data_IF_269598209397
#
_entry.id   IF_269598209397
#
_cell.length_a   1.000
_cell.length_b   1.000
_cell.length_c   1.000
_cell.angle_alpha   90.00
_cell.angle_beta   90.00
_cell.angle_gamma   90.00
#
_symmetry.space_group_name_H-M   'P 1'
#
loop_
_entity.id
_entity.type
_entity.pdbx_description
1 polymer ?
#
# COMPACT_ATOMS: atom_id res chain seq x y z
N UNK A 1 17.75 6.80 -13.14
CA UNK A 1 15.73 6.35 -12.32
C UNK A 1 15.31 5.34 -13.75
N UNK A 2 14.83 5.21 -14.75
CA UNK A 2 14.46 4.48 -15.07
C UNK A 2 14.62 3.17 -14.99
N UNK A 3 15.70 2.00 -14.24
CA UNK A 3 15.63 1.23 -13.96
C UNK A 3 15.47 0.76 -12.87
N UNK A 4 15.39 1.77 -11.65
CA UNK A 4 15.08 1.63 -10.35
C UNK A 4 13.72 1.91 -10.30
N UNK A 5 12.70 2.27 -11.00
CA UNK A 5 11.88 2.39 -10.15
C UNK A 5 10.62 1.35 -11.44
N UNK A 6 11.28 0.57 -11.97
CA UNK A 6 10.61 -1.03 -12.83
C UNK A 6 10.69 -1.82 -12.07
N UNK A 7 11.25 -2.09 -11.11
CA UNK A 7 11.30 -3.46 -9.83
C UNK A 7 10.67 -2.77 -8.68
N UNK A 8 10.64 -1.32 -8.43
CA UNK A 8 10.14 -1.53 -6.71
C UNK A 8 8.99 -1.69 -6.98
N UNK A 9 7.75 -1.00 -8.15
CA UNK A 9 6.70 -1.37 -7.86
C UNK A 9 6.18 -2.62 -7.60
N UNK A 10 6.49 -3.43 -8.39
CA UNK A 10 5.96 -5.28 -8.07
C UNK A 10 6.81 -5.67 -6.65
N UNK A 11 8.10 -4.70 -6.28
CA UNK A 11 8.33 -5.61 -4.93
C UNK A 11 7.58 -4.87 -3.95
N UNK A 12 7.40 -4.32 -4.04
CA UNK A 12 6.16 -2.83 -2.96
C UNK A 12 5.10 -3.97 -3.15
N UNK A 13 4.16 -4.02 -4.21
CA UNK A 13 2.81 -4.69 -4.08
C UNK A 13 3.28 -6.38 -4.12
N UNK A 14 4.37 -6.80 -3.74
CA UNK A 14 4.41 -8.42 -3.30
C UNK A 14 4.48 -7.91 -1.65
N UNK A 15 5.18 -7.16 -1.18
CA UNK A 15 5.55 -7.02 0.03
C UNK A 15 4.22 -6.55 1.12
N UNK A 16 3.49 -5.67 0.08
CA UNK A 16 2.18 -4.97 0.86
C UNK A 16 0.83 -6.66 0.49
N UNK A 17 1.31 -7.31 -0.67
CA UNK A 17 0.14 -8.35 -0.50
C UNK A 17 0.57 -9.68 0.65
N UNK A 18 1.59 -9.70 0.91
CA UNK A 18 2.32 -11.21 2.04
C UNK A 18 1.89 -10.43 3.29
N UNK A 19 1.94 -9.29 3.75
CA UNK A 19 1.90 -8.11 4.73
C UNK A 19 0.10 -8.42 4.94
N UNK A 20 -0.22 -8.14 4.57
CA UNK A 20 -2.06 -8.37 4.45
C UNK A 20 -2.39 -9.87 4.49
N UNK A 21 -1.99 -11.20 3.57
CA UNK A 21 -2.12 -12.09 3.93
C UNK A 21 -1.60 -12.81 5.53
N UNK A 22 -0.88 -12.18 5.57
CA UNK A 22 0.05 -12.99 7.32
C UNK A 22 -0.70 -12.22 8.14
N UNK A 23 -1.44 -10.58 7.99
CA UNK A 23 -2.04 -10.90 9.34
C UNK A 23 -3.76 -11.46 9.55
N UNK A 24 -4.42 -11.74 7.84
CA UNK A 24 -5.57 -12.33 7.76
C UNK A 24 -5.36 -13.90 8.51
N UNK A 25 -4.32 -14.71 7.86
CA UNK A 25 -3.89 -15.97 8.20
C UNK A 25 -3.59 -16.50 9.37
N UNK A 26 -2.85 -15.41 9.97
CA UNK A 26 -1.99 -15.26 11.10
C UNK A 26 -2.26 -14.97 12.43
N UNK A 27 -3.47 -13.64 12.37
CA UNK A 27 -3.82 -13.08 13.42
C UNK A 27 -5.29 -13.09 13.26
N UNK A 28 -6.10 -13.49 12.13
CA UNK A 28 -7.16 -13.46 12.01
C UNK A 28 -7.63 -11.51 11.84
N UNK A 29 -7.02 -10.92 11.41
CA UNK A 29 -7.22 -9.49 11.52
C UNK A 29 -7.39 -8.89 9.57
N UNK A 30 -8.63 -8.43 9.55
CA UNK A 30 -8.67 -8.22 7.99
C UNK A 30 -8.60 -6.92 8.18
N UNK A 31 -7.26 -5.85 7.10
CA UNK A 31 -7.25 -4.25 7.23
C UNK A 31 -8.18 -4.15 6.31
N UNK A 32 -9.20 -3.25 6.74
CA UNK A 32 -9.81 -2.94 5.60
C UNK A 32 -9.63 -1.19 4.91
N UNK A 33 -8.89 -0.37 5.78
CA UNK A 33 -8.66 0.84 5.79
C UNK A 33 -7.11 0.73 5.84
N UNK A 34 -6.12 1.48 5.35
CA UNK A 34 -4.46 1.99 4.92
C UNK A 34 -4.63 3.49 5.00
N UNK A 35 -4.18 4.08 5.85
CA UNK A 35 -3.71 5.60 5.66
C UNK A 35 -2.34 5.79 4.98
N UNK A 36 -2.49 6.75 3.94
CA UNK A 36 -1.34 6.82 2.88
C UNK A 36 -0.94 8.30 3.06
N UNK A 37 0.60 8.16 2.85
CA UNK A 37 0.71 9.82 3.20
C UNK A 37 0.52 10.36 1.31
N UNK A 38 0.37 11.27 1.06
CA UNK A 38 -0.56 11.81 -0.39
C UNK A 38 0.53 11.82 -1.63
N UNK A 39 1.94 11.54 -0.99
CA UNK A 39 3.12 11.09 -2.27
C UNK A 39 2.77 9.81 -2.34
N UNK A 40 2.66 9.11 -2.05
CA UNK A 40 2.82 7.66 -2.01
C UNK A 40 1.63 7.35 -3.04
N UNK A 41 0.10 7.61 -3.18
CA UNK A 41 -0.86 7.60 -4.14
C UNK A 41 -0.40 8.38 -5.49
N UNK A 42 0.06 9.27 -5.55
CA UNK A 42 0.49 10.27 -6.19
C UNK A 42 1.91 9.72 -6.97
N UNK A 43 2.79 9.00 -6.38
CA UNK A 43 3.79 8.31 -6.61
C UNK A 43 3.90 7.53 -7.25
N UNK A 44 2.97 6.25 -6.94
CA UNK A 44 2.50 4.59 -7.13
C UNK A 44 1.58 4.05 -7.42
N UNK A 45 0.78 4.76 -8.37
CA UNK A 45 -0.92 4.57 -8.58
C UNK A 45 -1.20 2.55 -8.66
N UNK A 46 0.10 2.38 -8.91
CA UNK A 46 -0.40 0.62 -9.41
C UNK A 46 -0.46 -0.27 -7.75
N UNK A 47 -0.19 0.46 -6.97
CA UNK A 47 -0.12 0.01 -5.35
C UNK A 47 -1.47 0.50 -4.90
N UNK A 48 -2.22 1.45 -5.08
CA UNK A 48 -3.76 2.28 -4.75
C UNK A 48 -4.75 0.91 -5.84
N UNK A 49 -4.15 1.14 -6.82
CA UNK A 49 -4.88 -0.12 -7.31
C UNK A 49 -4.84 -1.91 -6.82
N UNK A 50 -4.11 -1.92 -6.34
CA UNK A 50 -3.65 -3.20 -5.61
C UNK A 50 -4.59 -3.24 -4.55
N UNK A 51 -4.52 -2.05 -3.53
CA UNK A 51 -5.31 -2.16 -2.56
C UNK A 51 -6.81 -1.65 -2.56
N UNK A 52 -7.50 -1.17 -3.71
CA UNK A 52 -8.95 -1.29 -3.97
C UNK A 52 -9.04 -2.56 -4.73
N UNK A 53 -8.54 -3.13 -4.87
CA UNK A 53 -8.81 -4.84 -5.85
C UNK A 53 -8.90 -5.75 -4.44
N UNK A 54 -8.05 -5.45 -3.29
CA UNK A 54 -8.30 -6.47 -1.88
C UNK A 54 -8.97 -5.40 -1.13
N UNK A 55 -9.94 -4.65 -1.78
CA UNK A 55 -11.35 -4.08 -1.03
C UNK A 55 -11.13 -3.51 0.33
N UNK A 56 -9.61 -2.65 0.17
CA UNK A 56 -8.62 -1.96 1.05
C UNK A 56 -9.41 -0.05 0.82
N UNK A 57 -9.58 0.35 1.93
CA UNK A 57 -9.61 1.58 1.58
C UNK A 57 -8.50 2.68 1.89
N UNK A 58 -7.65 3.81 0.62
CA UNK A 58 -6.87 4.47 1.52
C UNK A 58 -7.43 5.76 1.43
N UNK A 59 -7.30 5.70 2.92
CA UNK A 59 -7.35 7.21 3.60
C UNK A 59 -6.16 8.13 3.64
N UNK A 60 -6.28 9.48 3.01
CA UNK A 60 -4.84 10.38 3.17
C UNK A 60 -5.09 10.66 4.60
N UNK A 61 -3.19 10.10 4.77
CA UNK A 61 -2.67 10.70 6.48
C UNK A 61 -3.02 12.49 6.23
N UNK A 62 -3.27 13.01 7.27
CA UNK A 62 -3.18 14.60 7.46
C UNK A 62 -2.46 15.15 7.06
N UNK A 63 -2.64 16.27 6.74
CA UNK A 63 -1.12 17.23 5.43
C UNK A 63 -0.97 17.67 6.96
N UNK A 64 0.44 17.21 6.89
CA UNK A 64 1.60 17.57 8.31
C UNK A 64 1.91 16.72 9.35
N UNK A 65 1.58 15.27 9.36
CA UNK A 65 2.09 14.63 10.38
C UNK A 65 4.09 14.57 9.55
N UNK A 66 4.34 15.43 9.88
CA UNK A 66 5.99 15.05 9.76
C UNK A 66 6.45 14.64 10.95
N UNK A 67 6.74 13.28 11.32
CA UNK A 67 6.95 12.77 13.13
C UNK A 67 8.61 13.33 12.85
#
# INVERSE_FOLDING_TARGET
>A
NYYRDNWLIPALCLVITYFLKILEVQYSIKIKVIKCNNEIIDIYPQVVELLRDSRILTELSAPNTQA
#
